data_IF_090951868473
#
_entry.id   IF_090951868473
#
_cell.length_a   1.000
_cell.length_b   1.000
_cell.length_c   1.000
_cell.angle_alpha   90.00
_cell.angle_beta   90.00
_cell.angle_gamma   90.00
#
_symmetry.space_group_name_H-M   'P 1'
#
loop_
_entity.id
_entity.type
_entity.pdbx_description
1 polymer ?
#
# COMPACT_ATOMS: atom_id res chain seq x y z
N UNK A 1 17.26 -19.44 -1.24
CA UNK A 1 16.14 -20.00 -1.17
C UNK A 1 15.00 -19.30 -1.68
N UNK A 2 14.71 -18.71 -3.34
CA UNK A 2 13.98 -18.20 -3.57
C UNK A 2 12.39 -19.32 -3.78
N UNK A 3 11.11 -18.92 -3.06
CA UNK A 3 10.03 -19.91 -2.56
C UNK A 3 9.91 -20.19 -4.29
N UNK A 4 9.33 -22.02 -4.64
CA UNK A 4 9.21 -21.96 -6.07
C UNK A 4 7.56 -21.69 -6.22
N UNK A 5 7.89 -20.82 -7.01
CA UNK A 5 6.32 -19.78 -7.47
C UNK A 5 5.49 -19.40 -6.96
N UNK A 6 5.34 -17.85 -6.32
CA UNK A 6 4.31 -17.08 -6.16
C UNK A 6 2.99 -17.14 -6.61
N UNK A 7 2.64 -18.45 -7.15
CA UNK A 7 1.34 -18.29 -8.07
C UNK A 7 0.11 -18.08 -7.18
N UNK A 8 -0.61 -17.32 -8.00
CA UNK A 8 -2.11 -16.80 -7.53
C UNK A 8 -2.75 -16.93 -8.60
N UNK A 9 -4.42 -16.96 -8.25
CA UNK A 9 -5.06 -16.90 -9.59
C UNK A 9 -6.06 -15.70 -9.34
N UNK A 10 -5.76 -14.78 -10.20
CA UNK A 10 -6.08 -13.34 -10.20
C UNK A 10 -6.21 -13.10 -11.82
N UNK A 11 -7.31 -11.65 -11.61
CA UNK A 11 -7.54 -10.80 -12.94
C UNK A 11 -6.53 -9.75 -13.01
N UNK A 12 -5.00 -10.36 -13.77
CA UNK A 12 -4.25 -9.18 -14.38
C UNK A 12 -4.12 -7.96 -14.50
N UNK A 13 -5.20 -7.44 -14.80
CA UNK A 13 -6.14 -6.35 -15.03
C UNK A 13 -6.18 -5.13 -13.82
N UNK A 14 -6.78 -6.10 -13.24
CA UNK A 14 -7.10 -5.13 -11.79
C UNK A 14 -6.56 -5.54 -10.97
N UNK A 15 -5.47 -6.23 -10.22
CA UNK A 15 -3.87 -6.28 -9.62
C UNK A 15 -2.99 -5.34 -10.12
N UNK A 16 -3.19 -5.05 -11.29
CA UNK A 16 -1.82 -3.79 -12.25
C UNK A 16 -2.63 -2.74 -11.30
N UNK A 17 -4.11 -2.70 -11.35
CA UNK A 17 -4.19 -1.09 -11.20
C UNK A 17 -4.05 -0.97 -9.68
N UNK A 18 -4.93 -2.07 -8.76
CA UNK A 18 -4.91 -1.60 -7.50
C UNK A 18 -3.02 -1.57 -7.21
N UNK A 19 -1.95 -2.20 -7.56
CA UNK A 19 -0.58 -1.85 -7.42
C UNK A 19 -0.17 -0.65 -7.83
N UNK A 20 -0.14 0.12 -9.31
CA UNK A 20 -0.28 1.20 -9.28
C UNK A 20 -0.88 1.88 -8.45
N UNK A 21 -2.47 2.35 -7.81
CA UNK A 21 -2.68 3.16 -7.06
C UNK A 21 -1.56 2.81 -5.86
N UNK A 22 -1.32 1.71 -4.95
CA UNK A 22 0.00 1.49 -4.06
C UNK A 22 0.62 2.21 -3.91
N UNK A 23 1.19 2.19 -5.47
CA UNK A 23 2.56 2.83 -5.79
C UNK A 23 2.31 4.67 -5.49
N UNK A 24 1.48 4.89 -6.37
CA UNK A 24 0.61 6.23 -6.63
C UNK A 24 0.97 6.81 -4.71
N UNK A 25 0.54 5.95 -4.02
CA UNK A 25 -0.16 6.75 -2.55
C UNK A 25 1.26 6.59 -2.12
N UNK A 26 1.98 5.72 -2.42
CA UNK A 26 3.40 5.60 -1.67
C UNK A 26 4.41 6.90 -1.87
N UNK A 27 4.66 6.84 -3.67
CA UNK A 27 5.19 8.01 -3.97
C UNK A 27 4.61 9.69 -3.30
N UNK A 28 2.98 9.78 -3.37
CA UNK A 28 2.95 11.25 -2.44
C UNK A 28 3.04 10.63 -1.05
N UNK A 29 3.40 10.04 -0.28
CA UNK A 29 3.36 10.14 0.97
C UNK A 29 4.84 10.35 1.07
N UNK A 30 5.77 10.64 0.09
CA UNK A 30 7.39 10.49 0.45
C UNK A 30 7.38 12.03 -0.42
N UNK A 31 6.13 12.32 -1.57
CA UNK A 31 6.46 14.10 -1.97
C UNK A 31 6.19 15.00 -0.62
N UNK A 32 5.28 14.74 0.04
CA UNK A 32 4.50 15.47 0.68
C UNK A 32 5.24 16.76 1.76
N UNK A 33 6.28 16.74 1.33
CA UNK A 33 7.41 18.24 2.43
C UNK A 33 7.26 19.11 1.31
N UNK A 34 6.11 19.45 1.45
CA UNK A 34 6.03 20.89 0.24
C UNK A 34 6.10 21.92 1.42
N UNK A 35 7.36 22.56 1.69
CA UNK A 35 7.78 23.54 2.74
C UNK A 35 8.38 23.46 4.35
N UNK A 36 8.35 22.01 4.90
CA UNK A 36 9.29 22.05 5.70
C UNK A 36 10.43 21.17 4.84
N UNK A 37 11.90 21.73 5.03
CA UNK A 37 12.86 21.19 5.18
C UNK A 37 13.27 20.29 6.62
N UNK A 38 12.83 19.72 7.49
CA UNK A 38 13.55 18.63 7.78
C UNK A 38 14.12 17.56 6.76
N UNK A 39 15.63 18.12 6.80
CA UNK A 39 16.35 17.03 6.29
C UNK A 39 16.19 15.77 7.18
N UNK A 40 15.50 15.08 7.00
CA UNK A 40 15.99 13.21 6.97
C UNK A 40 15.94 13.12 5.65
N UNK A 41 17.72 13.17 6.11
CA UNK A 41 18.47 12.66 5.54
C UNK A 41 17.98 11.09 4.87
N UNK A 42 16.90 10.78 4.55
CA UNK A 42 16.72 9.41 4.18
C UNK A 42 16.05 9.88 2.61
N UNK A 43 16.80 8.54 1.78
CA UNK A 43 16.89 8.52 0.38
C UNK A 43 15.22 8.02 0.49
N UNK A 44 14.71 9.07 -0.68
CA UNK A 44 13.11 8.64 -1.12
C UNK A 44 13.17 7.11 -1.19
N UNK A 45 12.54 6.28 -0.60
CA UNK A 45 12.08 4.36 -0.94
C UNK A 45 10.90 4.13 -0.60
N UNK A 46 10.47 3.15 -1.93
CA UNK A 46 9.64 2.18 -2.12
C UNK A 46 9.88 0.97 -2.26
N UNK A 47 9.37 -0.02 -1.24
CA UNK A 47 9.86 -1.40 -1.72
C UNK A 47 8.79 -2.09 -2.22
N UNK A 48 8.81 -3.34 -2.58
CA UNK A 48 8.03 -4.20 -3.42
C UNK A 48 8.57 -5.33 -2.87
N UNK A 49 7.61 -6.38 -2.13
CA UNK A 49 7.76 -7.70 -1.35
C UNK A 49 6.66 -8.30 -1.68
N UNK A 50 7.05 -9.68 -1.72
CA UNK A 50 6.19 -10.44 -2.03
C UNK A 50 6.91 -12.34 -1.77
N UNK A 51 6.08 -13.01 -0.69
CA UNK A 51 6.64 -13.99 -0.30
C UNK A 51 5.16 -14.40 0.59
N UNK A 52 5.37 -16.13 0.57
CA UNK A 52 4.48 -16.96 1.18
C UNK A 52 4.57 -16.58 2.90
N UNK A 53 3.40 -16.19 3.20
CA UNK A 53 3.49 -16.13 4.87
C UNK A 53 3.19 -17.19 5.71
N UNK A 54 3.35 -17.44 7.15
CA UNK A 54 3.44 -18.89 8.06
C UNK A 54 1.73 -19.20 7.43
N UNK A 55 1.12 -18.82 7.45
CA UNK A 55 -0.29 -19.31 6.62
C UNK A 55 -0.35 -20.32 5.50
N UNK A 56 0.88 -19.96 4.51
CA UNK A 56 0.87 -20.62 3.04
C UNK A 56 -0.04 -20.05 2.10
N UNK A 57 -0.03 -18.36 2.71
CA UNK A 57 -0.85 -17.24 1.70
C UNK A 57 -0.14 -16.50 0.70
N UNK A 58 -0.38 -16.23 -0.27
CA UNK A 58 0.84 -15.08 -1.25
C UNK A 58 0.59 -13.96 -0.71
N UNK A 59 1.90 -13.47 -0.42
CA UNK A 59 1.70 -11.85 0.30
C UNK A 59 2.19 -11.14 -0.62
N UNK A 60 1.88 -9.75 -1.28
CA UNK A 60 2.63 -8.14 -1.74
C UNK A 60 2.23 -7.55 -0.69
N UNK A 61 3.85 -7.08 -0.93
CA UNK A 61 3.58 -6.00 0.42
C UNK A 61 4.23 -4.87 -0.69
N UNK A 62 3.43 -3.54 -0.13
CA UNK A 62 3.81 -2.01 -0.83
C UNK A 62 4.11 -1.46 0.91
N UNK A 63 5.68 -0.91 0.73
CA UNK A 63 6.15 -0.40 1.73
C UNK A 63 7.02 1.43 1.34
N UNK A 64 6.41 2.62 1.83
CA UNK A 64 6.94 3.17 1.84
C UNK A 64 8.07 3.87 3.05
N UNK A 65 9.13 4.92 3.17
CA UNK A 65 9.52 5.39 3.95
C UNK A 65 9.03 6.90 4.28
N UNK A 66 7.54 7.60 3.89
CA UNK A 66 7.05 8.52 4.05
C UNK A 66 6.60 9.15 5.72
N UNK A 67 5.89 9.86 5.28
CA UNK A 67 5.00 10.64 6.16
C UNK A 67 4.64 8.78 7.18
N UNK A 68 3.99 8.30 6.94
CA UNK A 68 3.04 7.25 7.24
C UNK A 68 1.57 7.88 7.18
N UNK A 69 0.75 7.05 8.19
CA UNK A 69 -0.52 7.55 8.19
C UNK A 69 -1.24 7.87 9.64
N UNK A 70 -2.12 8.86 9.78
CA UNK A 70 -2.62 9.66 11.23
C UNK A 70 -3.22 8.10 11.78
N UNK A 71 -3.43 7.93 12.87
CA UNK A 71 -3.82 6.89 13.45
C UNK A 71 -5.46 7.11 13.27
N UNK A 72 -5.94 8.36 13.31
CA UNK A 72 -7.27 8.31 13.27
C UNK A 72 -7.85 8.13 11.24
N UNK A 73 -6.99 7.98 10.89
CA UNK A 73 -7.39 7.56 9.35
C UNK A 73 -7.13 6.23 9.09
N UNK A 74 -6.38 5.31 9.84
CA UNK A 74 -6.16 3.95 9.47
C UNK A 74 -7.32 2.80 8.99
N UNK A 75 -8.56 3.64 9.91
CA UNK A 75 -9.87 2.97 9.38
C UNK A 75 -11.00 3.52 8.52
N UNK A 76 -10.55 4.39 8.24
CA UNK A 76 -11.35 5.33 7.26
C UNK A 76 -10.49 5.29 5.95
N UNK A 77 -9.34 4.95 5.44
CA UNK A 77 -8.57 5.09 4.71
C UNK A 77 -9.37 4.15 3.05
N UNK A 78 -9.67 3.29 3.32
CA UNK A 78 -10.64 2.20 2.83
C UNK A 78 -12.17 2.52 2.22
N UNK A 79 -12.50 4.05 2.86
CA UNK A 79 -13.65 4.39 2.59
C UNK A 79 -13.90 5.21 1.33
N UNK A 80 -14.50 4.87 0.37
CA UNK A 80 -14.68 5.59 -0.59
C UNK A 80 -14.66 7.17 -0.75
N UNK A 81 -14.32 7.45 -1.56
CA UNK A 81 -14.25 9.16 -1.49
C UNK A 81 -13.60 9.88 0.08
N UNK A 82 -12.76 8.84 0.78
CA UNK A 82 -12.01 9.43 1.68
C UNK A 82 -10.49 9.77 1.06
N UNK A 83 -10.42 10.69 1.24
CA UNK A 83 -8.96 11.69 0.82
C UNK A 83 -8.22 12.52 1.70
N UNK A 84 -7.30 12.57 2.00
CA UNK A 84 -6.36 14.00 2.86
C UNK A 84 -5.68 14.11 1.72
N UNK A 85 -5.72 14.29 0.14
CA UNK A 85 -5.11 14.49 -0.40
C UNK A 85 -5.88 15.84 -1.38
N UNK A 86 -5.89 17.15 -1.35
CA UNK A 86 -6.05 18.07 -2.33
C UNK A 86 -6.83 17.86 -3.67
N UNK A 87 -6.31 17.05 -4.39
CA UNK A 87 -6.40 16.60 -5.46
C UNK A 87 -6.97 14.76 -6.09
N UNK A 88 -6.74 14.20 -4.24
CA UNK A 88 -6.94 12.85 -4.59
C UNK A 88 -8.63 12.32 -5.10
N UNK A 89 -9.08 11.59 -5.63
CA UNK A 89 -10.14 11.54 -5.67
C UNK A 89 -10.90 10.75 -4.41
N UNK A 90 -10.18 9.88 -3.09
CA UNK A 90 -10.17 9.34 -2.45
C UNK A 90 -10.85 7.65 -2.95
N UNK A 91 -10.89 7.30 -4.33
CA UNK A 91 -11.26 6.39 -5.10
C UNK A 91 -10.64 5.46 -4.47
N UNK A 92 -8.97 5.45 -4.89
CA UNK A 92 -7.85 4.01 -5.40
C UNK A 92 -7.90 3.45 -3.78
N UNK A 93 -7.65 3.52 -2.87
CA UNK A 93 -7.69 2.26 -1.83
C UNK A 93 -9.31 1.77 -1.18
N UNK A 94 -10.09 2.47 -1.60
CA UNK A 94 -11.15 1.69 -1.60
C UNK A 94 -11.85 0.58 -2.87
N UNK A 95 -11.44 1.07 -4.03
CA UNK A 95 -10.90 -0.34 -5.17
C UNK A 95 -9.85 -1.38 -4.70
N UNK A 96 -8.81 -0.72 -4.23
CA UNK A 96 -8.47 -1.61 -3.80
C UNK A 96 -8.99 -2.74 -2.41
N UNK A 97 -9.94 -2.00 -1.78
CA UNK A 97 -10.14 -3.18 -0.99
C UNK A 97 -11.19 -4.11 -1.72
N UNK A 98 -12.17 -3.34 -2.84
CA UNK A 98 -12.82 -4.32 -3.25
C UNK A 98 -12.22 -5.60 -4.71
N UNK A 99 -11.52 -5.10 -5.34
CA UNK A 99 -10.39 -6.27 -5.52
C UNK A 99 -10.06 -7.39 -5.04
N UNK A 100 -9.48 -6.76 -4.09
CA UNK A 100 -9.19 -7.60 -3.05
C UNK A 100 -10.10 -8.88 -2.65
N UNK A 101 -11.33 -8.18 -2.12
CA UNK A 101 -12.55 -8.97 -1.82
C UNK A 101 -12.71 -10.00 -2.81
N UNK A 102 -12.97 -9.55 -4.05
CA UNK A 102 -13.06 -10.27 -5.16
C UNK A 102 -12.67 -11.53 -5.33
N UNK A 103 -11.33 -11.33 -5.25
CA UNK A 103 -10.25 -12.42 -5.53
C UNK A 103 -10.11 -13.60 -3.74
N UNK A 104 -11.16 -13.10 -2.95
CA UNK A 104 -11.22 -13.88 -1.58
C UNK A 104 -9.75 -13.43 -0.95
N UNK A 105 -9.40 -11.88 -1.36
CA UNK A 105 -7.88 -12.09 -0.31
C UNK A 105 -8.59 -10.93 0.56
N UNK A 106 -7.10 -9.99 1.17
CA UNK A 106 -7.49 -9.06 1.92
C UNK A 106 -6.20 -8.36 1.90
N UNK A 107 -6.45 -6.89 2.29
CA UNK A 107 -5.65 -5.70 1.96
C UNK A 107 -5.46 -5.34 4.07
N UNK A 108 -4.47 -5.11 4.09
CA UNK A 108 -4.31 -4.27 5.36
C UNK A 108 -3.50 -3.81 5.15
N UNK A 109 -3.02 -2.27 6.27
CA UNK A 109 -2.19 -1.26 6.19
C UNK A 109 -1.68 -1.10 7.59
N UNK A 110 -0.16 -0.75 7.71
CA UNK A 110 0.41 -0.66 9.12
C UNK A 110 1.65 0.51 9.14
N UNK A 111 1.81 1.42 9.99
CA UNK A 111 2.93 2.40 9.65
C UNK A 111 4.79 1.22 10.44
N UNK A 112 5.08 1.76 9.74
CA UNK A 112 6.56 1.21 10.37
C UNK A 112 7.52 1.99 11.53
N UNK A 113 7.95 1.04 12.04
CA UNK A 113 8.77 2.08 13.27
C UNK A 113 9.57 2.49 12.91
N UNK A 114 10.48 2.83 11.65
CA UNK A 114 11.02 4.10 11.14
C UNK A 114 10.87 4.76 10.45
N UNK A 115 8.95 5.17 10.26
CA UNK A 115 8.36 5.86 9.28
C UNK A 115 7.81 5.00 8.00
N UNK A 116 7.22 5.52 7.68
CA UNK A 116 6.44 5.16 6.46
C UNK A 116 5.06 4.28 6.47
N UNK A 117 4.08 4.07 5.50
CA UNK A 117 3.68 2.66 6.15
C UNK A 117 4.08 1.65 4.95
N UNK A 118 3.21 0.44 5.43
CA UNK A 118 3.13 -0.49 4.49
C UNK A 118 1.63 -1.21 4.26
N UNK A 119 1.27 -1.34 3.33
CA UNK A 119 0.32 -2.41 2.51
C UNK A 119 0.26 -3.69 2.09
N UNK A 120 -0.14 -4.22 2.81
CA UNK A 120 -0.04 -5.79 2.59
C UNK A 120 -1.40 -6.27 1.78
N UNK A 121 -1.03 -6.73 0.46
CA UNK A 121 -2.00 -7.77 -0.43
C UNK A 121 -1.52 -9.27 0.25
N UNK A 122 -2.73 -10.06 0.89
CA UNK A 122 -2.85 -11.51 1.28
C UNK A 122 -4.29 -12.20 0.26
N UNK A 123 -3.31 -13.19 -0.34
CA UNK A 123 -4.55 -14.08 -1.75
C UNK A 123 -4.40 -15.22 -0.83
#
# INVERSE_FOLDING_TARGET
IVPQALDIYVDPDMIEQILLNLLLNAEHALITSEGEIEKKTCTAKIALNAFLNVRGHVVIEVADNGKGIENKNMTQIFVPFFTTKKEGSGVGLALTRQVMLAHNGKVAVRNNSQGGATFSLTF
#
